data_IF_596641786932
#
_entry.id   IF_596641786932
#
_cell.length_a   1.000
_cell.length_b   1.000
_cell.length_c   1.000
_cell.angle_alpha   90.00
_cell.angle_beta   90.00
_cell.angle_gamma   90.00
#
_symmetry.space_group_name_H-M   'P 1'
#
loop_
_entity.id
_entity.type
_entity.pdbx_description
1 polymer ?
#
# COMPACT_ATOMS: atom_id res chain seq x y z
N UNK A 1 -9.27 -0.25 27.26
CA UNK A 1 -9.43 -0.60 25.86
C UNK A 1 -9.42 0.30 25.10
N UNK A 2 -8.37 1.56 24.83
CA UNK A 2 -8.42 2.28 23.46
C UNK A 2 -7.37 2.56 22.51
N UNK A 3 -6.44 1.68 22.60
CA UNK A 3 -5.10 1.74 22.14
C UNK A 3 -5.48 1.14 20.49
N UNK A 4 -5.98 1.04 20.06
CA UNK A 4 -6.26 0.69 18.76
C UNK A 4 -6.48 1.23 17.65
N UNK A 5 -7.48 2.53 18.07
CA UNK A 5 -8.26 3.19 17.13
C UNK A 5 -7.30 4.50 16.77
N UNK A 6 -5.89 4.72 17.51
CA UNK A 6 -5.01 5.92 17.48
C UNK A 6 -3.66 5.30 16.44
N UNK A 7 -3.84 3.58 16.35
CA UNK A 7 -2.67 3.05 15.45
C UNK A 7 -3.01 2.67 14.22
N UNK A 8 -4.43 3.18 13.83
CA UNK A 8 -4.80 3.11 11.81
C UNK A 8 -4.87 4.65 11.41
N UNK A 9 -5.11 5.69 12.31
CA UNK A 9 -5.00 6.71 11.99
C UNK A 9 -3.80 7.76 10.67
N UNK A 10 -2.54 7.61 11.63
CA UNK A 10 -1.59 7.60 10.93
C UNK A 10 -1.49 7.20 9.53
N UNK A 11 -1.26 5.79 9.36
CA UNK A 11 -1.33 4.86 8.19
C UNK A 11 -2.26 5.01 7.13
N UNK A 12 -3.37 5.28 7.44
CA UNK A 12 -4.49 5.72 6.86
C UNK A 12 -4.81 7.38 6.30
N UNK A 13 -4.14 7.98 6.87
CA UNK A 13 -3.90 9.33 6.64
C UNK A 13 -2.47 9.40 5.33
N UNK A 14 -1.66 9.06 5.95
CA UNK A 14 -0.58 8.80 4.87
C UNK A 14 -0.45 7.95 3.87
N UNK A 15 -1.58 7.29 3.60
CA UNK A 15 -1.78 6.07 2.06
C UNK A 15 -2.65 7.23 1.48
N UNK A 16 -3.87 7.86 2.72
CA UNK A 16 -4.37 8.87 1.75
C UNK A 16 -3.82 10.08 0.51
N UNK A 17 -2.77 10.61 1.67
CA UNK A 17 -1.96 11.59 1.32
C UNK A 17 -1.09 11.58 -0.18
N UNK A 18 -0.41 10.08 -0.09
CA UNK A 18 0.14 9.53 -0.64
C UNK A 18 -0.75 8.86 -2.44
N UNK A 19 -2.31 8.66 -2.00
CA UNK A 19 -3.14 8.18 -3.07
C UNK A 19 -3.18 9.61 -3.93
N UNK A 20 -3.43 10.85 -3.47
CA UNK A 20 -3.63 12.09 -3.87
C UNK A 20 -2.63 12.67 -4.51
N UNK A 21 -1.29 12.31 -3.82
CA UNK A 21 0.10 12.99 -4.47
C UNK A 21 0.30 12.11 -5.97
N UNK A 22 -0.04 10.84 -5.85
CA UNK A 22 0.24 10.15 -6.45
C UNK A 22 -0.84 9.93 -8.42
N UNK A 23 -1.79 10.27 -7.41
CA UNK A 23 -2.90 11.19 -8.83
C UNK A 23 -2.82 12.24 -9.38
N UNK A 24 -2.35 13.17 -8.35
CA UNK A 24 -1.41 14.58 -9.19
C UNK A 24 -0.43 14.38 -10.23
N UNK A 25 0.40 13.13 -9.41
CA UNK A 25 1.49 12.78 -10.08
C UNK A 25 1.61 12.72 -12.07
N UNK A 26 0.32 11.28 -11.83
CA UNK A 26 -0.24 11.05 -12.92
C UNK A 26 -0.59 11.72 -14.23
N UNK A 27 -1.82 12.74 -13.78
CA UNK A 27 -2.37 14.05 -14.20
C UNK A 27 -1.36 15.02 -14.67
N UNK A 28 -0.13 15.00 -14.02
CA UNK A 28 0.65 16.23 -14.64
C UNK A 28 1.36 15.25 -16.31
N UNK A 29 1.94 13.98 -15.42
CA UNK A 29 2.75 13.40 -16.43
C UNK A 29 2.13 12.66 -17.95
N UNK A 30 1.04 12.92 -17.77
CA UNK A 30 0.04 12.96 -19.21
C UNK A 30 0.03 14.19 -19.67
N UNK A 31 0.90 15.19 -19.44
CA UNK A 31 1.10 16.67 -20.18
C UNK A 31 2.72 16.12 -21.91
N UNK A 32 2.12 17.47 -22.83
CA UNK A 32 2.46 17.19 -24.18
C UNK A 32 3.85 16.74 -24.09
N UNK A 33 4.88 17.27 -22.98
CA UNK A 33 6.34 17.12 -22.60
C UNK A 33 6.79 15.40 -22.52
N UNK A 34 5.72 14.34 -21.63
CA UNK A 34 6.08 13.64 -21.48
C UNK A 34 6.08 12.31 -22.67
N UNK A 35 5.06 13.09 -23.62
CA UNK A 35 4.98 12.08 -24.78
C UNK A 35 6.24 12.55 -25.96
N UNK A 36 6.88 13.13 -25.51
CA UNK A 36 8.06 13.06 -26.65
C UNK A 36 9.10 12.05 -25.77
N UNK A 37 8.95 11.43 -24.70
CA UNK A 37 10.39 10.86 -23.75
C UNK A 37 10.09 9.21 -24.53
N UNK A 38 11.37 8.79 -25.05
CA UNK A 38 11.33 7.52 -25.73
C UNK A 38 10.30 6.20 -24.94
N UNK A 39 9.90 5.91 -26.33
CA UNK A 39 8.97 4.89 -25.82
C UNK A 39 9.28 3.57 -24.36
N UNK A 40 10.39 3.60 -24.58
CA UNK A 40 11.03 2.36 -23.39
C UNK A 40 11.00 3.48 -21.58
N UNK A 41 11.57 4.33 -22.13
CA UNK A 41 11.72 5.60 -20.76
C UNK A 41 10.17 5.51 -20.56
N UNK A 42 9.32 5.95 -21.05
CA UNK A 42 7.60 5.96 -20.85
C UNK A 42 7.28 5.00 -20.59
N UNK A 43 6.61 3.46 -20.99
CA UNK A 43 6.96 2.32 -20.73
C UNK A 43 7.16 2.12 -19.42
N UNK A 44 8.27 2.08 -19.34
CA UNK A 44 9.10 2.23 -17.31
C UNK A 44 7.99 3.29 -16.71
N UNK A 45 7.86 4.08 -16.68
CA UNK A 45 7.62 5.11 -15.98
C UNK A 45 5.97 4.95 -15.61
N UNK A 46 5.00 4.40 -16.32
CA UNK A 46 4.12 3.28 -16.51
C UNK A 46 4.13 2.92 -15.66
N UNK A 47 4.89 1.56 -15.71
CA UNK A 47 5.21 0.31 -14.72
C UNK A 47 5.26 1.02 -13.70
N UNK A 48 5.82 1.63 -13.42
CA UNK A 48 6.52 2.19 -11.89
C UNK A 48 4.96 2.91 -11.49
N UNK A 49 4.67 3.73 -12.09
CA UNK A 49 3.41 4.27 -11.38
C UNK A 49 2.32 3.13 -11.40
N UNK A 50 1.95 2.63 -12.14
CA UNK A 50 1.18 1.21 -11.69
C UNK A 50 1.73 0.74 -10.11
N UNK A 51 2.69 0.37 -9.89
CA UNK A 51 3.59 -0.07 -9.23
C UNK A 51 2.86 0.72 -7.51
N UNK A 52 3.16 1.74 -7.85
CA UNK A 52 3.06 2.52 -6.75
C UNK A 52 1.33 2.66 -6.44
N UNK A 53 0.03 2.77 -7.29
CA UNK A 53 -1.17 2.98 -7.00
C UNK A 53 -1.43 1.47 -6.04
N UNK A 54 -0.75 -0.02 -6.49
CA UNK A 54 -1.38 -1.33 -6.55
C UNK A 54 -0.79 -1.00 -5.32
N UNK A 55 0.34 -0.85 -4.44
CA UNK A 55 0.89 -0.70 -3.04
C UNK A 55 -0.04 0.33 -2.37
N UNK A 56 -0.36 1.31 -2.44
CA UNK A 56 -1.45 2.33 -1.76
C UNK A 56 -2.59 1.76 -1.86
N UNK A 57 -3.37 1.00 -2.85
CA UNK A 57 -4.63 0.53 -3.05
C UNK A 57 -4.79 -0.62 -2.19
N UNK A 58 -3.65 -1.50 -2.19
CA UNK A 58 -3.94 -2.99 -0.86
C UNK A 58 -3.69 -2.76 0.04
N UNK A 59 -2.93 -0.95 0.38
CA UNK A 59 -2.60 -0.97 1.53
C UNK A 59 -4.00 -0.21 2.24
N UNK A 60 -4.44 0.58 1.59
CA UNK A 60 -6.11 1.26 1.74
C UNK A 60 -6.93 0.06 2.37
N UNK A 61 -7.07 -0.94 1.52
CA UNK A 61 -7.61 -1.86 1.70
C UNK A 61 -7.91 -2.30 2.90
N UNK A 62 -6.93 -3.02 3.14
CA UNK A 62 -6.46 -3.60 4.44
C UNK A 62 -6.98 -2.64 5.89
N UNK A 63 -6.16 -1.35 5.96
CA UNK A 63 -6.70 -0.28 6.31
C UNK A 63 -8.26 -0.39 6.49
N UNK A 64 -8.92 -0.07 5.66
CA UNK A 64 -10.55 -0.12 5.73
C UNK A 64 -11.14 -1.32 6.13
N UNK A 65 -10.59 -2.95 6.23
CA UNK A 65 -10.97 -4.00 6.67
C UNK A 65 -10.78 -4.40 8.22
N UNK A 66 -9.17 -3.48 8.65
CA UNK A 66 -8.95 -3.21 9.90
C UNK A 66 -9.99 -2.23 11.01
N UNK A 67 -10.52 -0.76 10.02
CA UNK A 67 -11.87 0.29 10.67
C UNK A 67 -13.02 -0.61 10.87
N UNK A 68 -13.16 -1.05 9.97
CA UNK A 68 -14.60 -2.00 9.91
C UNK A 68 -14.53 -2.89 10.89
N UNK A 69 -13.63 -3.85 10.82
CA UNK A 69 -13.25 -4.46 12.51
C UNK A 69 -13.18 -3.63 13.86
N UNK A 70 -13.03 -2.58 13.87
CA UNK A 70 -13.27 -1.81 15.39
C UNK A 70 -14.31 -1.49 14.94
N UNK A 71 -15.20 -1.05 13.92
CA UNK A 71 -16.37 -0.52 14.03
C UNK A 71 -17.51 -1.68 14.44
N UNK A 72 -17.01 -2.81 14.38
CA UNK A 72 -17.88 -4.18 14.96
C UNK A 72 -18.79 -4.70 13.58
N UNK A 73 -18.26 -3.97 11.81
CA UNK A 73 -18.98 -4.08 10.82
C UNK A 73 -18.31 -5.91 10.41
N UNK A 74 -17.06 -5.88 10.99
CA UNK A 74 -16.38 -7.34 10.30
C UNK A 74 -15.49 -8.00 11.56
N UNK A 75 -15.68 -9.05 11.29
CA UNK A 75 -14.82 -10.30 12.42
C UNK A 75 -13.22 -10.07 12.01
N UNK A 76 -12.53 -10.04 12.72
CA UNK A 76 -11.43 -10.33 12.73
C UNK A 76 -10.42 -11.57 11.86
N UNK A 77 -11.23 -12.49 11.62
CA UNK A 77 -11.19 -13.63 10.63
C UNK A 77 -11.48 -13.33 9.63
N UNK A 78 -12.66 -12.40 9.34
CA UNK A 78 -12.29 -12.02 7.96
C UNK A 78 -11.69 -11.07 7.84
N UNK A 79 -11.01 -9.87 8.25
CA UNK A 79 -10.29 -9.10 8.21
C UNK A 79 -8.66 -10.11 7.74
N UNK A 80 -8.38 -10.98 8.25
CA UNK A 80 -7.45 -11.43 7.81
C UNK A 80 -7.63 -12.82 7.34
N UNK A 81 -8.66 -12.95 6.35
CA UNK A 81 -8.76 -13.38 5.26
C UNK A 81 -8.16 -13.11 4.04
N UNK A 82 -7.92 -14.20 2.83
CA UNK A 82 -7.01 -13.69 1.77
C UNK A 82 -7.77 -12.80 1.13
N UNK A 83 -8.78 -11.82 1.21
CA UNK A 83 -9.17 -11.07 0.28
C UNK A 83 -9.25 -9.73 0.48
N UNK A 84 -8.60 -9.67 1.96
CA UNK A 84 -7.83 -8.11 2.61
C UNK A 84 -6.37 -7.99 2.85
N UNK A 85 -5.35 -9.66 2.22
CA UNK A 85 -4.21 -9.98 2.39
C UNK A 85 -3.35 -8.55 1.34
N UNK A 86 -2.14 -8.43 1.93
CA UNK A 86 -1.40 -7.77 1.21
C UNK A 86 -1.02 -8.55 -0.03
N UNK A 87 -1.98 -8.97 -0.91
CA UNK A 87 -0.94 -9.88 -1.88
C UNK A 87 -0.31 -9.48 -3.04
N UNK A 88 0.06 -7.94 -3.33
CA UNK A 88 0.74 -7.66 -4.58
C UNK A 88 2.46 -8.57 -4.95
N UNK A 89 2.49 -9.19 -3.41
CA UNK A 89 3.72 -10.10 -3.83
C UNK A 89 5.03 -9.26 -3.97
N UNK A 90 5.71 -10.24 -4.83
CA UNK A 90 7.27 -9.81 -5.30
C UNK A 90 7.23 -8.32 -5.76
N UNK A 91 6.26 -7.54 -6.49
CA UNK A 91 6.31 -6.47 -7.33
C UNK A 91 6.28 -5.72 -6.11
N UNK A 92 5.09 -5.40 -5.19
CA UNK A 92 5.33 -4.93 -4.56
C UNK A 92 5.77 -4.64 -3.64
N UNK A 93 6.54 -5.51 -2.84
CA UNK A 93 7.98 -5.76 -2.26
C UNK A 93 9.07 -5.14 -2.69
N UNK A 94 9.20 -5.45 -3.76
CA UNK A 94 10.48 -4.83 -4.30
C UNK A 94 10.72 -3.55 -4.33
N UNK A 95 11.98 -3.26 -3.47
CA UNK A 95 12.49 -1.98 -3.55
C UNK A 95 13.05 -1.02 -4.68
N UNK A 96 13.44 -1.47 -5.48
CA UNK A 96 13.68 -1.07 -6.70
C UNK A 96 13.39 0.19 -7.15
N UNK A 97 14.11 1.25 -7.88
CA UNK A 97 12.94 2.32 -8.58
C UNK A 97 13.55 3.34 -8.27
N UNK A 98 13.86 3.86 -6.90
CA UNK A 98 13.86 5.26 -6.51
C UNK A 98 15.77 5.38 -6.88
N UNK A 99 16.43 4.54 -6.87
CA UNK A 99 17.97 5.05 -7.64
C UNK A 99 18.22 4.82 -8.97
N UNK A 100 16.71 4.84 -9.77
CA UNK A 100 16.76 4.95 -11.07
C UNK A 100 16.78 6.30 -11.46
N UNK A 101 17.85 7.22 -12.10
CA UNK A 101 18.42 8.47 -12.27
C UNK A 101 17.14 8.79 -13.49
N UNK A 102 16.69 7.76 -14.75
CA UNK A 102 16.04 7.57 -15.75
C UNK A 102 14.42 8.27 -15.18
N UNK A 103 14.26 7.84 -14.24
CA UNK A 103 12.80 8.25 -13.78
C UNK A 103 12.75 9.56 -13.15
N UNK A 104 11.48 10.25 -13.36
CA UNK A 104 11.62 11.33 -12.46
C UNK A 104 11.61 11.28 -11.35
N UNK A 105 12.12 12.36 -10.41
CA UNK A 105 12.52 12.41 -9.41
C UNK A 105 11.00 12.44 -8.27
N UNK A 106 10.05 13.06 -8.95
CA UNK A 106 8.71 12.89 -8.27
C UNK A 106 8.20 11.29 -8.02
N UNK A 107 8.19 10.75 -8.93
CA UNK A 107 7.96 9.20 -9.32
C UNK A 107 9.13 8.07 -8.61
N UNK A 108 10.03 8.65 -8.38
CA UNK A 108 11.15 8.01 -7.53
C UNK A 108 10.97 8.05 -5.84
N UNK A 109 10.01 9.42 -5.14
CA UNK A 109 10.03 9.77 -4.23
C UNK A 109 8.61 8.49 -3.90
N UNK A 110 7.54 8.89 -4.79
CA UNK A 110 6.84 8.18 -4.45
C UNK A 110 6.76 6.88 -4.48
N UNK A 111 8.30 6.04 -5.24
CA UNK A 111 8.42 4.35 -4.98
C UNK A 111 8.68 4.41 -3.87
N UNK A 112 9.74 5.24 -3.25
CA UNK A 112 10.56 5.37 -1.98
C UNK A 112 9.25 4.50 -0.79
N UNK A 113 8.50 6.31 -0.80
CA UNK A 113 7.03 6.44 0.24
C UNK A 113 6.51 5.59 0.39
N UNK A 114 5.60 4.93 -0.63
CA UNK A 114 4.72 3.74 -0.94
C UNK A 114 5.51 2.44 -0.64
N UNK A 115 6.86 2.09 -0.92
CA UNK A 115 7.47 0.85 -0.70
C UNK A 115 7.54 1.22 1.16
N UNK A 116 8.09 2.26 1.55
CA UNK A 116 7.97 2.12 3.16
C UNK A 116 6.68 1.84 3.82
N UNK A 117 5.74 2.22 3.60
CA UNK A 117 4.69 2.32 4.20
C UNK A 117 3.69 1.09 3.67
N UNK A 118 3.83 0.17 2.06
CA UNK A 118 3.96 -1.18 2.42
C UNK A 118 4.46 -2.22 3.32
N UNK A 119 5.64 -2.03 3.47
CA UNK A 119 6.60 -2.83 4.24
C UNK A 119 6.19 -2.64 5.76
N UNK A 120 5.64 -1.56 6.12
CA UNK A 120 4.90 -1.52 7.44
C UNK A 120 4.05 -2.11 7.61
N UNK A 121 3.07 -1.76 6.65
CA UNK A 121 1.81 -2.68 6.80
C UNK A 121 2.04 -3.93 6.77
N UNK A 122 2.69 -4.56 5.85
CA UNK A 122 2.59 -5.77 5.87
C UNK A 122 3.39 -6.44 7.05
N UNK A 123 4.08 -5.81 8.02
CA UNK A 123 4.36 -6.25 9.43
C UNK A 123 3.19 -6.22 9.82
N UNK A 124 2.52 -5.18 10.21
CA UNK A 124 1.28 -5.20 10.61
C UNK A 124 0.04 -6.36 10.21
N UNK A 125 0.00 -6.77 9.80
CA UNK A 125 -1.16 -7.54 8.57
C UNK A 125 -0.55 -9.16 9.26
N UNK A 126 1.00 -9.84 8.89
CA UNK A 126 1.48 -10.49 9.56
C UNK A 126 1.00 -10.54 10.94
N UNK A 127 1.69 -9.71 12.11
CA UNK A 127 1.13 -9.68 13.56
C UNK A 127 -0.67 -9.52 13.40
N UNK A 128 -1.75 -9.25 12.59
CA UNK A 128 -2.61 -9.05 12.82
C UNK A 128 -3.19 -11.11 12.78
N UNK A 129 -2.66 -11.75 11.61
CA UNK A 129 -3.10 -12.73 10.91
C UNK A 129 -2.40 -14.08 12.37
N UNK A 130 -1.18 -13.55 12.92
CA UNK A 130 -0.73 -14.25 13.71
C UNK A 130 -1.32 -14.20 15.32
N UNK A 131 -2.02 -13.35 15.75
CA UNK A 131 -2.93 -13.17 16.49
C UNK A 131 -4.23 -13.90 16.43
N UNK A 132 -4.67 -13.98 15.12
CA UNK A 132 -5.93 -14.19 14.91
C UNK A 132 -5.70 -15.88 15.21
N UNK A 133 -4.70 -16.69 14.71
CA UNK A 133 -4.32 -17.97 14.90
C UNK A 133 -4.12 -18.58 16.17
N UNK A 134 -3.85 -17.69 16.77
CA UNK A 134 -3.59 -17.76 18.40
C UNK A 134 -4.95 -18.01 19.17
N UNK A 135 -5.74 -16.94 18.98
CA UNK A 135 -7.20 -16.70 19.67
C UNK A 135 -7.65 -18.76 18.99
N UNK A 136 -7.50 -18.69 17.57
CA UNK A 136 -7.93 -20.25 16.84
C UNK A 136 -7.85 -21.29 17.99
N UNK A 137 -6.26 -21.11 18.26
CA UNK A 137 -5.70 -22.15 18.21
C UNK A 137 -6.26 -22.34 20.02
N UNK A 138 -6.05 -21.32 20.40
CA UNK A 138 -6.88 -21.41 22.32
C UNK A 138 -8.40 -21.86 22.48
N UNK A 139 -9.22 -21.64 20.92
CA UNK A 139 -10.50 -21.85 21.67
C UNK A 139 -10.66 -23.51 21.33
N UNK A 140 -10.06 -24.32 20.72
CA UNK A 140 -10.13 -25.85 20.51
C UNK A 140 -9.11 -26.41 21.23
N UNK A 141 -8.32 -25.87 22.80
CA UNK A 141 -7.83 -26.44 23.69
C UNK A 141 -8.15 -26.30 25.28
#
# INVERSE_FOLDING_TARGET
MTSHTFFFNGPYDETMALLIEARNYIAYHDAAEHRKLPPQVRLQISYESMRVTSRLTQVMAWLLAQKAVHAGEMTKEQAASEDFALSGGEICSDPSGPDNEDLPSGLRSLLERSHSLYMRVHRLDAMVRADVEREAAAAVG
#
